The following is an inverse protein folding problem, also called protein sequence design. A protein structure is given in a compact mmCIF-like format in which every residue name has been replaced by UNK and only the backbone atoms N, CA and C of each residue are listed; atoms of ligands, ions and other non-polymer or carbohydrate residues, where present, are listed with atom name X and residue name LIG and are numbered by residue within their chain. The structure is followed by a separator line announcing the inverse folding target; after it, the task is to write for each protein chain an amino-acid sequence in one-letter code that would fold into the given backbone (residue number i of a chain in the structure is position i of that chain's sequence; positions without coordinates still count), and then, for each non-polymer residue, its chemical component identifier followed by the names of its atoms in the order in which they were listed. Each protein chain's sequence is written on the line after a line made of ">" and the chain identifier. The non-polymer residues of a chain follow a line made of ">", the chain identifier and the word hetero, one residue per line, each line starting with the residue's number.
data_IF_390094050778
#
_entry.id   IF_390094050778
#
_cell.length_a   1.000
_cell.length_b   1.000
_cell.length_c   1.000
_cell.angle_alpha   90.00
_cell.angle_beta   90.00
_cell.angle_gamma   90.00
#
_symmetry.space_group_name_H-M   'P 1'
#
loop_
_entity.id
_entity.type
_entity.pdbx_description
1 polymer ?
#
# COMPACT_ATOMS: atom_id res chain seq x y z
N UNK A 1 5.67 37.24 41.11
CA UNK A 1 6.75 36.55 41.20
C UNK A 1 6.73 35.14 42.07
N UNK A 2 6.07 34.12 41.41
CA UNK A 2 5.95 33.12 42.10
C UNK A 2 7.78 32.40 42.85
N UNK A 3 8.03 32.34 44.33
CA UNK A 3 9.59 31.98 44.76
C UNK A 3 9.78 30.92 43.78
N UNK A 4 10.96 31.10 43.98
CA UNK A 4 11.33 29.78 42.81
C UNK A 4 11.27 28.32 43.67
N UNK A 5 11.42 28.14 45.09
CA UNK A 5 10.54 27.00 45.89
C UNK A 5 9.29 26.58 45.60
N UNK A 6 8.81 27.81 45.82
CA UNK A 6 7.21 27.31 44.93
C UNK A 6 6.99 26.52 43.73
N UNK A 7 7.39 27.47 43.12
CA UNK A 7 8.05 27.09 41.12
C UNK A 7 8.36 25.85 41.09
N UNK A 8 9.65 24.89 41.95
CA UNK A 8 9.60 23.50 41.86
C UNK A 8 8.94 22.43 42.57
N UNK A 9 8.07 22.85 43.62
CA UNK A 9 7.32 22.51 44.43
C UNK A 9 5.91 22.07 43.60
N UNK A 10 6.13 23.23 42.81
CA UNK A 10 4.90 22.41 41.36
C UNK A 10 5.48 21.94 40.37
N UNK A 11 6.36 21.86 39.93
CA UNK A 11 7.18 20.89 39.06
C UNK A 11 7.04 19.54 39.50
N UNK A 12 7.44 19.48 41.18
CA UNK A 12 7.39 18.14 41.25
C UNK A 12 5.42 17.57 41.58
N UNK A 13 5.04 18.46 42.08
CA UNK A 13 3.62 17.56 42.27
C UNK A 13 3.16 17.56 40.83
N UNK A 14 3.27 18.37 39.77
CA UNK A 14 2.90 17.87 38.33
C UNK A 14 3.56 17.04 37.80
N UNK A 15 5.34 15.96 38.44
CA UNK A 15 5.67 14.83 37.56
C UNK A 15 5.27 14.02 38.56
N UNK A 16 4.88 13.93 39.64
CA UNK A 16 3.68 13.02 40.26
C UNK A 16 2.38 12.99 39.71
N UNK A 17 1.80 13.41 38.59
CA UNK A 17 0.59 13.41 38.06
C UNK A 17 1.28 13.12 36.92
N UNK A 18 1.82 11.74 36.26
CA UNK A 18 2.20 11.23 35.07
C UNK A 18 1.01 10.01 35.83
N UNK A 19 -0.13 10.48 34.81
CA UNK A 19 -1.06 9.48 34.70
C UNK A 19 -0.73 8.69 34.06
N UNK A 20 -0.53 7.11 34.34
CA UNK A 20 -0.09 6.05 34.04
C UNK A 20 -1.67 6.22 32.98
N UNK A 21 -1.08 6.35 31.92
CA UNK A 21 -2.41 6.30 30.19
C UNK A 21 -2.44 5.15 29.99
N UNK A 22 -2.67 3.76 30.91
CA UNK A 22 -2.99 2.76 30.92
C UNK A 22 -4.01 2.56 29.01
N UNK A 23 -3.32 2.06 28.00
CA UNK A 23 -4.16 2.27 26.76
C UNK A 23 -5.23 0.87 27.18
N UNK A 24 -6.11 1.15 26.95
CA UNK A 24 -7.50 0.52 27.06
C UNK A 24 -7.40 -0.38 26.27
N UNK A 25 -6.18 -1.29 26.25
CA UNK A 25 -6.45 -2.68 25.19
C UNK A 25 -6.69 -3.67 26.12
N UNK A 26 -7.86 -3.77 26.29
CA UNK A 26 -8.26 -5.32 27.05
C UNK A 26 -7.91 -6.47 26.39
N UNK A 27 -6.96 -7.25 26.82
CA UNK A 27 -6.61 -8.18 26.61
C UNK A 27 -7.88 -9.36 26.50
N UNK A 28 -8.59 -10.05 25.74
CA UNK A 28 -9.74 -11.00 25.87
C UNK A 28 -9.31 -12.03 25.29
N UNK A 29 -9.16 -13.58 26.86
CA UNK A 29 -8.77 -14.49 26.33
C UNK A 29 -10.12 -14.85 24.90
N UNK A 30 -9.60 -15.93 24.11
CA UNK A 30 -10.04 -16.72 23.14
C UNK A 30 -11.54 -16.90 24.04
N UNK A 31 -12.92 -17.51 23.30
CA UNK A 31 -13.66 -18.29 23.74
C UNK A 31 -13.16 -19.74 24.13
N UNK A 32 -13.54 -20.56 24.68
CA UNK A 32 -13.25 -21.55 24.65
C UNK A 32 -14.04 -22.40 23.65
N UNK A 33 -14.94 -22.07 23.46
CA UNK A 33 -15.71 -22.81 22.21
C UNK A 33 -15.40 -22.69 20.88
N UNK A 34 -13.92 -21.88 20.49
CA UNK A 34 -13.44 -21.82 18.93
C UNK A 34 -12.56 -22.85 19.47
N UNK A 35 -12.42 -23.71 20.35
CA UNK A 35 -11.70 -25.07 19.92
C UNK A 35 -12.71 -25.85 19.01
N UNK A 36 -13.45 -25.68 19.61
CA UNK A 36 -14.93 -26.68 18.75
C UNK A 36 -15.65 -26.39 17.04
N UNK A 37 -14.68 -24.95 16.74
CA UNK A 37 -14.67 -25.01 15.16
C UNK A 37 -13.87 -25.81 14.43
N UNK A 38 -14.86 -26.32 13.37
CA UNK A 38 -14.23 -27.12 12.67
C UNK A 38 -13.25 -26.21 11.84
N UNK A 39 -12.07 -27.40 10.93
CA UNK A 39 -11.42 -26.28 10.21
C UNK A 39 -11.77 -26.25 8.88
N UNK A 40 -11.76 -24.32 8.39
CA UNK A 40 -11.64 -24.10 7.64
C UNK A 40 -13.09 -22.98 8.02
N UNK A 41 -13.26 -23.22 9.44
CA UNK A 41 -14.86 -22.70 9.95
C UNK A 41 -14.43 -21.10 10.25
N UNK A 42 -13.07 -21.41 10.90
CA UNK A 42 -12.39 -19.78 11.62
C UNK A 42 -12.02 -19.10 10.08
N UNK A 43 -12.24 -17.61 10.58
CA UNK A 43 -11.47 -16.62 9.67
C UNK A 43 -9.95 -16.63 8.91
N UNK A 44 -9.36 -17.43 10.44
CA UNK A 44 -8.40 -17.21 10.14
C UNK A 44 -7.62 -18.65 9.00
N UNK A 45 -8.57 -19.46 9.24
CA UNK A 45 -8.64 -20.70 8.51
C UNK A 45 -8.63 -20.45 6.69
N UNK A 46 -8.77 -19.41 6.38
CA UNK A 46 -9.40 -19.39 5.30
C UNK A 46 -7.90 -18.14 4.34
N UNK A 47 -6.66 -18.05 5.45
CA UNK A 47 -5.76 -17.49 4.98
C UNK A 47 -4.59 -18.78 4.65
N UNK A 48 -4.76 -19.32 3.40
CA UNK A 48 -3.64 -19.98 3.05
C UNK A 48 -2.49 -19.50 2.56
N UNK A 49 -1.14 -20.60 2.62
CA UNK A 49 -0.05 -19.77 1.82
C UNK A 49 -0.11 -19.30 0.66
N UNK A 50 0.62 -18.47 0.19
CA UNK A 50 0.62 -18.45 -1.43
C UNK A 50 1.65 -19.90 -2.18
N UNK A 51 0.98 -20.41 -3.30
CA UNK A 51 1.30 -21.45 -3.52
C UNK A 51 2.78 -20.81 -3.95
N UNK A 52 4.22 -22.25 -3.93
CA UNK A 52 5.31 -22.07 -4.36
C UNK A 52 5.35 -21.81 -5.65
N UNK A 53 5.69 -20.53 -6.43
CA UNK A 53 6.44 -20.78 -7.54
C UNK A 53 7.89 -20.75 -7.71
N UNK A 54 8.11 -21.95 -8.48
CA UNK A 54 9.85 -22.31 -8.66
C UNK A 54 10.40 -22.47 -7.38
N UNK A 55 11.99 -22.78 -7.80
CA UNK A 55 12.26 -23.28 -6.39
C UNK A 55 12.36 -22.45 -5.10
N UNK A 56 12.76 -22.80 -4.02
CA UNK A 56 13.15 -22.29 -2.51
C UNK A 56 14.63 -22.46 -2.95
N UNK A 57 14.95 -20.57 -2.24
CA UNK A 57 16.45 -20.40 -2.71
C UNK A 57 17.26 -19.49 -1.76
N UNK A 58 18.03 -19.60 -1.26
CA UNK A 58 18.78 -18.99 -0.44
C UNK A 58 20.04 -17.93 -0.97
N UNK A 59 20.28 -18.18 -2.19
CA UNK A 59 20.32 -17.58 -3.40
C UNK A 59 20.19 -16.24 -3.95
N UNK A 60 20.14 -15.45 -2.72
CA UNK A 60 19.06 -14.09 -3.22
C UNK A 60 19.18 -12.92 -1.94
N UNK A 61 19.14 -12.14 -1.75
CA UNK A 61 19.28 -10.85 -1.09
C UNK A 61 18.72 -10.74 0.22
N UNK A 62 19.09 -10.02 1.05
CA UNK A 62 18.13 -9.98 2.45
C UNK A 62 18.97 -10.49 3.56
N UNK A 63 17.88 -10.31 4.64
CA UNK A 63 18.52 -11.20 6.14
C UNK A 63 18.41 -12.37 6.09
N UNK A 64 19.42 -12.56 7.17
CA UNK A 64 19.26 -14.27 6.98
C UNK A 64 17.80 -14.64 7.43
N UNK A 65 17.22 -13.79 8.43
CA UNK A 65 15.32 -14.65 8.76
C UNK A 65 14.09 -13.88 7.59
N UNK A 66 15.25 -13.75 6.50
CA UNK A 66 13.79 -14.01 4.64
C UNK A 66 14.63 -14.72 3.87
N UNK A 67 15.26 -15.39 4.70
CA UNK A 67 15.78 -16.46 3.59
C UNK A 67 15.94 -18.13 4.11
N UNK A 68 15.43 -19.13 3.29
CA UNK A 68 15.32 -19.36 1.93
C UNK A 68 14.06 -18.75 1.63
N UNK A 69 13.64 -18.25 0.27
CA UNK A 69 12.44 -17.74 0.18
C UNK A 69 11.88 -18.07 -1.84
N UNK A 70 10.73 -17.86 -1.45
CA UNK A 70 10.19 -17.97 -3.40
C UNK A 70 10.22 -16.89 -4.18
N UNK A 71 11.38 -16.83 -4.77
CA UNK A 71 11.74 -15.37 -5.82
C UNK A 71 10.59 -15.07 -6.78
N UNK A 72 10.24 -16.00 -6.84
CA UNK A 72 9.34 -15.84 -8.13
C UNK A 72 7.45 -15.63 -7.61
N UNK A 73 7.62 -15.76 -6.54
CA UNK A 73 6.11 -15.41 -5.65
C UNK A 73 5.88 -13.67 -6.21
N UNK A 74 5.81 -13.11 -6.83
CA UNK A 74 5.32 -11.46 -6.75
C UNK A 74 6.46 -10.67 -7.51
N UNK A 75 6.95 -9.60 -7.13
CA UNK A 75 7.87 -9.26 -7.90
C UNK A 75 9.04 -8.92 -7.24
N UNK A 76 10.22 -8.90 -7.62
CA UNK A 76 11.24 -8.99 -6.40
C UNK A 76 12.61 -8.77 -7.31
N UNK A 77 13.58 -7.98 -6.61
CA UNK A 77 15.09 -7.06 -8.00
C UNK A 77 15.66 -6.93 -6.35
N UNK A 78 17.08 -7.03 -7.29
CA UNK A 78 18.19 -6.50 -6.29
C UNK A 78 18.52 -5.20 -6.15
N UNK A 79 18.20 -4.16 -6.66
CA UNK A 79 18.43 -3.28 -7.62
C UNK A 79 16.95 -2.05 -6.97
N UNK A 80 15.56 -2.61 -6.72
CA UNK A 80 14.80 -1.58 -6.72
C UNK A 80 13.84 -2.41 -5.61
N UNK A 81 13.50 -0.80 -4.84
CA UNK A 81 12.87 -1.63 -3.74
C UNK A 81 11.21 -1.15 -4.15
N UNK A 82 10.27 -1.46 -4.41
CA UNK A 82 8.86 -1.63 -4.77
C UNK A 82 7.50 -1.28 -3.49
N UNK A 83 6.83 -0.58 -3.41
CA UNK A 83 5.19 -0.17 -3.20
C UNK A 83 4.72 0.47 -3.33
N UNK A 84 3.55 -0.03 -3.10
CA UNK A 84 2.02 0.29 -3.38
C UNK A 84 1.65 -1.06 -4.61
N UNK A 85 0.68 -0.42 -5.02
CA UNK A 85 0.63 -1.07 -6.17
C UNK A 85 -0.83 -1.86 -6.39
N UNK A 86 -1.58 -2.34 -7.34
CA UNK A 86 -2.67 -2.73 -7.86
C UNK A 86 -2.79 -4.14 -9.02
N UNK A 87 -3.30 -5.00 -9.37
CA UNK A 87 -3.11 -6.19 -10.21
C UNK A 87 -4.42 -5.72 -10.97
N UNK A 88 -4.57 -5.38 -12.15
CA UNK A 88 -5.67 -5.79 -13.00
C UNK A 88 -5.63 -6.53 -14.32
N UNK A 89 -6.55 -7.69 -14.67
CA UNK A 89 -6.56 -8.36 -15.65
C UNK A 89 -6.85 -7.66 -17.30
N UNK A 90 -5.69 -7.81 -17.89
CA UNK A 90 -6.38 -7.46 -19.25
C UNK A 90 -7.23 -8.20 -19.85
N UNK A 91 -7.55 -7.54 -21.39
CA UNK A 91 -8.07 -8.32 -21.79
C UNK A 91 -7.48 -9.52 -22.75
N UNK A 92 -6.06 -9.31 -22.75
CA UNK A 92 -5.08 -10.50 -23.39
C UNK A 92 -4.63 -11.61 -21.91
N UNK A 93 -5.84 -11.37 -21.05
CA UNK A 93 -5.75 -12.32 -19.88
C UNK A 93 -4.39 -12.38 -19.00
N UNK A 94 -3.13 -11.87 -19.13
CA UNK A 94 -2.73 -10.93 -18.49
C UNK A 94 -2.83 -10.55 -17.30
N UNK A 95 -1.91 -10.69 -15.98
CA UNK A 95 -1.82 -10.00 -14.85
C UNK A 95 -1.39 -8.55 -15.30
N UNK A 96 -1.37 -7.46 -15.16
CA UNK A 96 -0.74 -6.17 -14.95
C UNK A 96 -0.99 -5.18 -13.94
N UNK A 97 0.10 -5.65 -13.20
CA UNK A 97 0.64 -5.03 -12.05
C UNK A 97 1.21 -3.65 -12.36
N UNK A 98 0.70 -2.33 -11.41
CA UNK A 98 0.99 -1.00 -11.72
C UNK A 98 1.59 -0.58 -10.20
N UNK A 99 2.54 -0.47 -10.03
CA UNK A 99 3.65 -0.23 -8.91
C UNK A 99 4.86 0.80 -8.91
N UNK A 100 4.68 1.41 -7.64
CA UNK A 100 6.39 1.96 -7.82
C UNK A 100 7.43 1.70 -7.14
N UNK A 101 8.33 2.48 -7.59
CA UNK A 101 9.98 2.05 -7.32
C UNK A 101 10.70 2.49 -6.85
N UNK A 102 11.95 2.68 -6.31
CA UNK A 102 13.06 3.67 -6.21
C UNK A 102 14.54 2.62 -6.20
N UNK A 103 15.70 3.15 -6.32
CA UNK A 103 16.44 2.50 -6.25
C UNK A 103 17.06 1.99 -4.31
N UNK A 104 17.26 0.89 -4.17
CA UNK A 104 16.98 0.12 -3.39
C UNK A 104 18.46 0.59 -2.21
N UNK A 105 19.56 1.05 -3.17
CA UNK A 105 20.24 1.72 -2.40
C UNK A 105 20.65 3.13 -2.12
N UNK A 106 19.29 4.03 -2.51
CA UNK A 106 18.81 5.28 -2.16
C UNK A 106 19.99 5.67 -0.97
N UNK A 107 20.59 6.58 -0.77
CA UNK A 107 21.01 6.97 0.73
C UNK A 107 19.97 7.49 1.66
N UNK A 108 18.68 7.83 1.14
CA UNK A 108 17.34 7.60 2.02
C UNK A 108 16.82 6.89 2.23
N UNK A 109 17.13 5.70 1.98
CA UNK A 109 16.72 4.64 2.26
C UNK A 109 15.00 4.60 1.89
N UNK A 110 14.04 3.81 2.37
CA UNK A 110 12.36 4.61 2.26
C UNK A 110 12.29 6.08 2.63
N UNK A 111 12.83 6.80 2.67
CA UNK A 111 12.57 8.37 2.78
C UNK A 111 13.05 8.56 1.30
N UNK A 112 13.30 7.64 0.20
CA UNK A 112 13.48 8.54 -1.00
C UNK A 112 11.88 8.21 -1.69
N UNK A 113 11.06 7.38 -0.97
CA UNK A 113 9.39 7.74 -1.78
C UNK A 113 9.00 8.46 -2.71
N UNK A 114 9.21 9.96 -2.54
CA UNK A 114 9.21 11.13 -2.86
C UNK A 114 9.33 11.32 -4.55
N UNK A 115 10.85 10.26 -4.80
CA UNK A 115 11.16 10.37 -6.05
C UNK A 115 10.89 9.26 -6.78
N UNK A 116 9.86 8.24 -6.21
CA UNK A 116 9.23 7.08 -6.91
C UNK A 116 8.62 7.07 -8.11
N UNK A 117 9.07 6.16 -8.95
CA UNK A 117 9.18 6.04 -10.18
C UNK A 117 7.50 4.57 -10.50
N UNK A 118 6.39 4.77 -11.01
CA UNK A 118 5.37 3.94 -11.40
C UNK A 118 5.75 3.20 -12.79
N UNK A 119 5.86 1.90 -12.68
CA UNK A 119 5.58 0.89 -13.54
C UNK A 119 4.75 -0.11 -13.85
N UNK A 120 4.92 -0.23 -15.34
CA UNK A 120 4.00 -1.21 -15.84
C UNK A 120 4.87 -2.76 -15.60
N UNK A 121 3.97 -3.47 -15.07
CA UNK A 121 5.00 -4.99 -14.63
C UNK A 121 3.68 -6.09 -15.34
N UNK A 122 4.24 -7.19 -15.74
CA UNK A 122 3.10 -8.04 -15.83
C UNK A 122 3.64 -9.62 -15.54
N UNK A 123 2.45 -10.78 -15.17
CA UNK A 123 2.56 -11.87 -15.52
C UNK A 123 1.73 -12.57 -15.91
N UNK A 124 1.37 -13.78 -15.95
CA UNK A 124 0.58 -14.88 -16.59
C UNK A 124 -0.24 -15.90 -15.60
N UNK A 125 -0.20 -14.95 -14.19
CA UNK A 125 -0.69 -15.21 -12.81
C UNK A 125 -0.85 -14.52 -11.71
N UNK A 126 -1.73 -14.34 -11.19
CA UNK A 126 -1.68 -13.36 -10.02
C UNK A 126 -0.93 -13.19 -8.92
N UNK A 127 0.11 -14.35 -8.60
CA UNK A 127 1.29 -14.69 -7.66
C UNK A 127 2.76 -14.26 -8.46
N UNK A 128 2.76 -13.96 -9.47
CA UNK A 128 3.56 -13.39 -10.29
C UNK A 128 4.63 -14.67 -11.28
N UNK A 129 6.12 -14.40 -11.30
CA UNK A 129 6.94 -13.43 -11.24
C UNK A 129 6.35 -12.34 -12.20
N UNK A 130 6.59 -11.47 -11.50
CA UNK A 130 6.05 -9.71 -12.56
C UNK A 130 7.07 -9.41 -12.37
N UNK A 131 7.36 -8.85 -14.33
CA UNK A 131 8.33 -8.53 -15.19
C UNK A 131 7.81 -7.05 -15.29
N UNK A 132 9.38 -6.04 -14.95
CA UNK A 132 8.80 -4.83 -15.47
C UNK A 132 9.23 -4.66 -16.89
N UNK A 133 7.82 -3.59 -17.78
CA UNK A 133 8.03 -3.71 -19.02
C UNK A 133 8.22 -2.38 -19.27
N UNK A 134 7.95 -1.33 -18.76
CA UNK A 134 8.16 -0.01 -18.74
C UNK A 134 8.10 0.66 -17.58
N UNK A 135 8.73 1.66 -17.85
CA UNK A 135 8.19 2.87 -16.77
C UNK A 135 7.13 4.18 -17.35
N UNK A 136 6.45 4.19 -16.37
CA UNK A 136 5.05 5.44 -16.95
C UNK A 136 5.58 6.84 -16.75
N UNK A 137 6.36 7.01 -15.22
CA UNK A 137 6.53 8.04 -14.81
C UNK A 137 6.90 8.47 -13.28
N UNK A 138 6.73 9.69 -12.86
CA UNK A 138 7.02 9.96 -11.41
C UNK A 138 5.61 9.58 -10.58
N UNK A 139 5.70 9.06 -9.52
CA UNK A 139 4.71 9.02 -8.53
C UNK A 139 4.30 7.71 -7.93
N UNK A 140 4.08 7.67 -6.42
CA UNK A 140 3.78 7.36 -5.64
C UNK A 140 2.66 6.65 -4.88
N UNK A 141 2.42 5.51 -4.06
CA UNK A 141 1.15 4.49 -4.11
C UNK A 141 0.41 4.80 -5.32
N UNK A 142 0.89 4.06 -6.54
CA UNK A 142 -0.35 3.74 -7.43
C UNK A 142 -1.56 2.96 -7.14
N UNK A 143 -2.47 3.26 -7.67
CA UNK A 143 -4.07 2.93 -7.36
C UNK A 143 -4.48 2.44 -9.52
N UNK A 144 -4.09 1.59 -9.62
CA UNK A 144 -4.94 1.13 -11.02
C UNK A 144 -7.02 0.97 -11.05
N UNK A 145 -7.62 1.60 -11.96
CA UNK A 145 -8.88 0.98 -12.27
C UNK A 145 -9.18 1.47 -13.77
N UNK A 146 -10.27 0.47 -13.95
CA UNK A 146 -10.71 0.51 -15.32
C UNK A 146 -12.10 1.39 -15.13
N UNK A 147 -12.00 2.64 -15.98
CA UNK A 147 -13.06 2.99 -16.10
C UNK A 147 -14.36 2.91 -17.15
N UNK A 148 -15.71 3.62 -17.06
CA UNK A 148 -16.58 2.53 -17.43
C UNK A 148 -16.72 2.64 -19.07
N UNK A 149 -16.36 3.48 -19.14
CA UNK A 149 -15.98 3.73 -21.31
C UNK A 149 -14.55 2.98 -21.41
N UNK A 150 -14.02 2.20 -20.58
CA UNK A 150 -13.01 1.17 -20.84
C UNK A 150 -12.19 2.35 -20.87
N UNK A 151 -11.61 3.09 -20.48
CA UNK A 151 -10.31 3.74 -20.02
C UNK A 151 -9.81 3.58 -18.91
N UNK A 152 -8.40 3.76 -18.50
CA UNK A 152 -7.58 3.45 -17.55
C UNK A 152 -6.83 4.40 -17.09
N UNK A 153 -7.36 4.56 -15.73
CA UNK A 153 -6.81 5.32 -14.37
C UNK A 153 -6.02 4.68 -13.48
N UNK A 154 -4.34 5.33 -13.14
CA UNK A 154 -3.41 4.90 -12.29
C UNK A 154 -3.37 6.08 -11.79
N UNK A 155 -4.13 6.11 -10.20
CA UNK A 155 -3.70 7.46 -9.32
C UNK A 155 -2.44 7.18 -9.03
N UNK A 156 -1.78 8.22 -8.52
CA UNK A 156 -0.07 8.29 -7.44
C UNK A 156 -0.59 9.71 -6.83
N UNK A 157 0.21 9.88 -5.89
CA UNK A 157 -0.14 11.39 -4.81
C UNK A 157 -0.10 12.48 -5.85
N UNK A 158 -1.25 13.44 -5.76
CA UNK A 158 -0.72 14.49 -6.98
C UNK A 158 -1.67 13.97 -7.84
N UNK A 159 -2.21 13.17 -8.06
CA UNK A 159 -3.02 13.46 -10.00
C UNK A 159 -3.18 12.01 -9.89
N UNK A 160 -3.10 11.67 -11.50
CA UNK A 160 -2.95 10.33 -11.75
C UNK A 160 -2.95 10.42 -14.12
N UNK A 161 -2.76 8.84 -14.23
CA UNK A 161 -2.25 9.10 -15.54
C UNK A 161 -3.67 8.08 -15.81
N UNK A 162 -3.51 8.68 -17.00
CA UNK A 162 -4.89 8.28 -17.78
C UNK A 162 -4.37 7.78 -19.33
N UNK A 163 -4.90 6.35 -19.38
CA UNK A 163 -4.96 6.01 -20.86
C UNK A 163 -5.91 5.43 -21.37
N UNK A 164 -6.64 5.36 -22.82
CA UNK A 164 -7.38 4.29 -23.32
C UNK A 164 -7.01 3.02 -23.54
N UNK A 165 -5.79 2.33 -23.02
CA UNK A 165 -5.00 1.44 -23.42
C UNK A 165 -4.53 0.93 -22.35
N UNK A 166 -4.07 -0.19 -21.45
CA UNK A 166 -3.99 -0.72 -20.60
C UNK A 166 -2.17 -1.02 -20.70
N UNK A 167 -1.73 -0.77 -21.89
CA UNK A 167 -0.45 -0.77 -22.06
C UNK A 167 0.14 0.82 -22.38
N UNK A 168 -0.67 1.32 -22.33
CA UNK A 168 0.10 3.36 -22.23
C UNK A 168 -0.96 3.29 -24.10
N UNK A 169 -0.25 4.64 -24.73
CA UNK A 169 0.75 5.56 -23.90
C UNK A 169 -0.59 6.44 -22.85
N UNK A 170 0.44 6.76 -21.48
CA UNK A 170 -0.42 7.34 -20.55
C UNK A 170 0.48 8.51 -20.41
N UNK A 171 -0.88 9.29 -19.88
CA UNK A 171 -0.71 10.81 -19.52
C UNK A 171 -1.68 11.14 -18.71
N UNK A 172 -0.28 11.92 -17.79
CA UNK A 172 -0.02 12.63 -16.57
C UNK A 172 -1.40 13.68 -16.62
N UNK A 173 -2.61 13.85 -15.54
CA UNK A 173 -3.55 14.63 -15.33
C UNK A 173 -3.86 14.71 -13.78
N UNK A 174 -3.75 16.32 -13.43
CA UNK A 174 -4.74 16.42 -12.09
C UNK A 174 -6.22 16.01 -11.88
N UNK A 175 -6.80 15.52 -10.75
CA UNK A 175 -7.57 15.40 -10.24
C UNK A 175 -8.75 16.34 -10.60
N UNK A 176 -10.18 16.84 -10.73
CA UNK A 176 -10.68 17.39 -9.71
C UNK A 176 -11.82 16.97 -9.49
N UNK A 177 -12.11 17.37 -8.01
CA UNK A 177 -12.90 16.58 -7.39
C UNK A 177 -14.15 17.60 -7.11
N UNK A 178 -14.84 16.77 -7.11
CA UNK A 178 -16.17 17.96 -6.50
C UNK A 178 -16.15 17.59 -4.94
N UNK A 179 -16.47 18.79 -4.61
CA UNK A 179 -15.86 19.32 -3.07
C UNK A 179 -17.68 18.34 -2.13
N UNK A 180 -18.06 18.46 -3.16
CA UNK A 180 -19.91 18.46 -2.52
C UNK A 180 -20.15 18.87 -1.50
N UNK A 181 -20.30 20.86 -1.52
CA UNK A 181 -20.04 21.71 -0.49
C UNK A 181 -19.16 21.21 0.87
N UNK A 182 -18.35 20.28 0.84
CA UNK A 182 -17.15 20.42 1.68
C UNK A 182 -15.72 21.06 1.69
N UNK A 183 -15.10 21.41 2.81
CA UNK A 183 -13.65 21.68 2.33
C UNK A 183 -12.84 19.85 1.77
N UNK A 184 -12.02 20.14 1.11
CA UNK A 184 -11.08 19.15 0.43
C UNK A 184 -9.85 19.20 1.28
N UNK A 185 -9.39 18.66 2.36
CA UNK A 185 -8.31 19.02 3.01
C UNK A 185 -7.12 18.58 2.07
N UNK A 186 -5.82 19.67 2.46
CA UNK A 186 -4.69 19.27 1.81
C UNK A 186 -3.94 18.38 2.27
N UNK A 187 -2.54 18.01 1.72
CA UNK A 187 -2.22 16.68 1.19
C UNK A 187 -3.05 15.06 1.37
N UNK A 188 -3.88 15.30 0.48
CA UNK A 188 -4.53 14.13 0.12
C UNK A 188 -3.41 13.08 -0.33
N UNK A 189 -3.42 11.67 0.59
CA UNK A 189 -2.73 10.76 0.39
C UNK A 189 -3.16 9.48 0.45
N UNK A 190 -3.05 7.98 -0.11
CA UNK A 190 -3.60 6.78 0.21
C UNK A 190 -5.21 7.07 -0.53
N UNK A 191 -5.29 7.80 -1.59
CA UNK A 191 -6.72 7.60 -1.83
C UNK A 191 -7.30 6.33 -2.54
N UNK A 192 -8.10 6.18 -2.34
CA UNK A 192 -8.84 4.91 -3.01
C UNK A 192 -10.39 4.91 -3.77
N UNK A 193 -10.68 4.36 -4.91
CA UNK A 193 -11.43 4.86 -5.28
C UNK A 193 -12.48 3.80 -5.74
N UNK A 194 -13.69 3.80 -5.92
CA UNK A 194 -15.04 3.10 -6.24
C UNK A 194 -15.80 3.69 -6.82
N UNK A 195 -16.19 2.92 -8.22
CA UNK A 195 -17.28 3.42 -9.28
C UNK A 195 -18.50 3.19 -8.66
N UNK A 196 -18.95 4.18 -9.08
CA UNK A 196 -20.82 4.39 -9.06
C UNK A 196 -21.91 3.91 -9.86
N UNK A 197 -22.74 3.70 -9.62
CA UNK A 197 -23.97 3.30 -10.83
C UNK A 197 -23.74 4.13 -11.92
N UNK A 198 -23.94 5.37 -11.26
CA UNK A 198 -23.81 6.41 -12.70
C UNK A 198 -22.47 6.64 -13.46
N UNK A 199 -21.51 6.15 -13.34
CA UNK A 199 -20.22 5.85 -13.95
C UNK A 199 -19.55 7.34 -13.07
N UNK A 200 -19.58 7.83 -12.17
CA UNK A 200 -18.92 8.87 -11.03
C UNK A 200 -17.89 8.07 -9.98
N UNK A 201 -17.31 8.27 -9.66
CA UNK A 201 -16.40 7.54 -8.59
C UNK A 201 -16.32 8.48 -7.12
N UNK A 202 -16.69 7.73 -6.09
CA UNK A 202 -16.46 7.76 -4.91
C UNK A 202 -14.71 7.52 -4.33
N UNK A 203 -14.11 8.48 -3.98
CA UNK A 203 -13.04 8.82 -3.56
C UNK A 203 -12.88 9.00 -1.86
N UNK A 204 -11.85 7.73 -1.85
CA UNK A 204 -11.49 7.89 0.32
C UNK A 204 -10.17 8.23 -0.16
N UNK A 205 -10.00 9.37 1.80
CA UNK A 205 -8.98 8.96 1.61
C UNK A 205 -8.46 8.89 3.43
N UNK A 206 -7.37 8.02 3.28
CA UNK A 206 -6.93 6.47 4.05
C UNK A 206 -5.95 7.25 5.31
N UNK A 207 -5.57 8.23 4.97
CA UNK A 207 -4.53 8.90 5.87
C UNK A 207 -5.14 10.38 6.41
#
# INVERSE_FOLDING_TARGET
>A
MIKANEFLALLIAVSFYAVNIEAQVTERARPTEWNNIVEGGRFVDRFLPIPPIGPLTQDTWGAENVIPRYVNNGIEDDKWSYWGGNILIGDDGKYHFFVCRWLEDSPKGHMEWPESIVVHTVADNSSGPFKVLKSIGKGHNPEAFKLKDGGYIIFVIGGHYYSDNINGPWEYREFDFDARDREIPEGLSNLTFTQREDGSYIMMCRG
#
